data_IF_237935627069
#
_entry.id   IF_237935627069
#
_cell.length_a   1.000
_cell.length_b   1.000
_cell.length_c   1.000
_cell.angle_alpha   90.00
_cell.angle_beta   90.00
_cell.angle_gamma   90.00
#
_symmetry.space_group_name_H-M   'P 1'
#
loop_
_entity.id
_entity.type
_entity.pdbx_description
1 polymer ?
#
# COMPACT_ATOMS: atom_id res chain seq x y z
N UNK A 1 -25.06 3.53 -8.15
CA UNK A 1 -23.66 3.42 -7.20
C UNK A 1 -24.49 3.16 -6.13
N UNK A 2 -24.26 2.31 -5.28
CA UNK A 2 -24.46 2.12 -3.52
C UNK A 2 -23.62 2.68 -2.21
N UNK A 3 -23.65 3.21 -1.61
CA UNK A 3 -22.52 3.38 -0.75
C UNK A 3 -22.74 3.15 0.46
N UNK A 4 -22.05 2.66 1.52
CA UNK A 4 -22.14 1.39 2.55
C UNK A 4 -21.38 1.71 3.91
N UNK A 5 -21.44 0.95 4.91
CA UNK A 5 -20.68 0.88 5.93
C UNK A 5 -19.30 -0.07 5.13
N UNK A 6 -18.25 0.03 5.55
CA UNK A 6 -17.27 -1.02 5.86
C UNK A 6 -16.85 -1.66 6.89
N UNK A 7 -16.94 -2.47 6.76
CA UNK A 7 -16.48 -4.00 7.79
C UNK A 7 -14.65 -3.45 7.93
N UNK A 8 -14.41 -4.38 9.04
CA UNK A 8 -12.75 -4.32 9.20
C UNK A 8 -12.69 -5.30 8.72
N UNK A 9 -12.75 -6.42 7.95
CA UNK A 9 -12.81 -7.39 6.82
C UNK A 9 -12.34 -7.26 5.98
N UNK A 10 -13.49 -6.17 5.12
CA UNK A 10 -13.86 -5.48 4.03
C UNK A 10 -12.43 -4.37 3.96
N UNK A 11 -12.02 -3.75 4.83
CA UNK A 11 -10.97 -3.26 4.59
C UNK A 11 -9.92 -3.71 4.32
N UNK A 12 -9.61 -4.72 5.02
CA UNK A 12 -8.49 -5.92 5.04
C UNK A 12 -8.90 -6.32 3.38
N UNK A 13 -9.52 -6.77 2.91
CA UNK A 13 -9.65 -7.32 1.90
C UNK A 13 -9.14 -6.01 0.68
N UNK A 14 -9.43 -5.22 0.66
CA UNK A 14 -8.91 -4.40 -0.45
C UNK A 14 -7.57 -3.88 -0.23
N UNK A 15 -6.68 -4.41 1.46
CA UNK A 15 -5.60 -3.58 0.98
C UNK A 15 -4.33 -4.50 0.57
N UNK A 16 -3.15 -4.47 0.08
CA UNK A 16 -1.99 -5.13 -0.72
C UNK A 16 -1.17 -5.31 0.58
N UNK A 17 -1.20 -4.61 1.95
CA UNK A 17 -0.25 -4.86 3.18
C UNK A 17 -0.87 -3.45 4.29
N UNK A 18 -0.22 -4.29 5.32
CA UNK A 18 -0.01 -3.22 6.57
C UNK A 18 1.04 -2.49 6.70
N UNK A 19 0.64 -1.23 6.52
CA UNK A 19 1.49 -0.01 7.08
C UNK A 19 2.07 -0.15 8.47
N UNK A 20 3.40 -0.47 8.67
CA UNK A 20 3.84 -0.59 10.01
C UNK A 20 4.96 0.80 10.42
N UNK A 21 5.44 1.17 9.42
CA UNK A 21 6.47 2.22 9.83
C UNK A 21 5.93 3.75 9.39
N UNK A 22 6.21 4.84 10.32
CA UNK A 22 6.18 5.90 9.75
C UNK A 22 6.86 6.49 9.44
N UNK A 23 7.68 6.01 8.60
CA UNK A 23 9.31 6.40 7.78
C UNK A 23 8.70 6.49 6.31
N UNK A 24 9.07 7.18 5.53
CA UNK A 24 8.55 7.81 4.11
C UNK A 24 9.05 7.54 3.25
N UNK A 25 10.66 8.24 2.87
CA UNK A 25 11.45 8.21 1.89
C UNK A 25 12.76 8.40 2.45
N UNK A 26 14.02 7.41 2.32
CA UNK A 26 15.14 7.78 2.57
C UNK A 26 15.69 8.92 2.13
N UNK A 27 16.36 10.21 2.58
CA UNK A 27 16.97 10.79 2.16
C UNK A 27 17.69 11.17 1.47
N UNK A 28 19.09 9.99 1.86
CA UNK A 28 19.99 9.76 0.63
C UNK A 28 19.92 8.75 -0.60
N UNK A 29 19.18 8.03 -0.66
CA UNK A 29 18.48 7.49 -2.04
C UNK A 29 17.22 7.91 -2.31
N UNK A 30 16.57 8.81 -1.84
CA UNK A 30 14.94 9.06 -2.65
C UNK A 30 14.38 8.12 -2.30
N UNK A 31 14.63 6.90 -1.78
CA UNK A 31 13.71 5.46 -1.91
C UNK A 31 12.76 5.48 -1.16
N UNK A 32 11.50 4.80 -1.48
CA UNK A 32 10.80 4.43 -0.25
C UNK A 32 11.29 3.29 0.50
N UNK A 33 10.96 3.71 1.98
CA UNK A 33 11.52 2.76 3.36
C UNK A 33 10.30 2.21 2.98
N UNK A 34 11.33 0.57 3.77
CA UNK A 34 9.88 -0.73 3.35
C UNK A 34 9.24 -0.74 4.71
N UNK A 35 8.04 -1.06 4.34
CA UNK A 35 6.89 -1.30 5.40
C UNK A 35 6.65 -0.11 5.76
N UNK A 36 7.11 1.15 5.03
CA UNK A 36 6.55 2.74 5.22
C UNK A 36 5.02 3.11 4.30
N UNK A 37 4.92 4.01 4.35
CA UNK A 37 3.82 4.87 3.74
C UNK A 37 3.93 4.64 2.16
N UNK A 38 5.30 4.97 1.87
CA UNK A 38 5.57 4.95 0.01
C UNK A 38 5.39 3.52 -0.17
N UNK A 39 6.08 2.41 0.90
CA UNK A 39 6.69 1.05 0.22
C UNK A 39 6.14 0.95 -0.96
N UNK A 40 6.94 0.47 -1.73
CA UNK A 40 6.77 -0.47 -3.20
C UNK A 40 6.10 -1.92 -2.94
N UNK A 41 6.39 -2.70 -2.06
CA UNK A 41 5.80 -4.21 -1.44
C UNK A 41 4.57 -3.74 -1.40
N UNK A 42 3.48 -2.82 -0.95
CA UNK A 42 2.30 -2.56 -0.79
C UNK A 42 1.53 -1.89 -1.84
N UNK A 43 1.87 -0.62 -2.16
CA UNK A 43 1.17 0.00 -2.87
C UNK A 43 1.57 -0.21 -4.91
N UNK A 44 3.10 -0.84 -4.84
CA UNK A 44 3.41 -1.31 -6.04
C UNK A 44 4.79 -0.29 -6.54
N UNK A 45 5.42 -1.26 -7.64
CA UNK A 45 6.48 -0.26 -8.04
C UNK A 45 6.37 1.27 -8.53
N UNK A 46 7.49 1.99 -7.76
CA UNK A 46 7.43 3.73 -8.41
C UNK A 46 7.74 3.93 -9.82
N UNK A 47 8.31 2.80 -10.57
CA UNK A 47 9.24 3.05 -11.81
C UNK A 47 8.46 1.88 -13.00
N UNK A 48 7.67 2.06 -14.06
CA UNK A 48 7.20 0.91 -14.69
C UNK A 48 7.80 -0.15 -15.22
N UNK A 49 7.60 -1.35 -14.64
CA UNK A 49 7.76 -2.75 -15.21
C UNK A 49 9.40 -2.66 -14.40
N UNK A 50 9.61 -2.64 -13.42
CA UNK A 50 11.12 -2.33 -12.30
C UNK A 50 10.86 -2.80 -10.76
N UNK A 51 11.33 -3.59 -10.06
CA UNK A 51 11.62 -4.14 -8.78
C UNK A 51 12.45 -3.50 -7.91
N UNK A 52 11.83 -3.03 -6.67
CA UNK A 52 12.74 -2.10 -5.94
C UNK A 52 14.25 -2.24 -6.01
N UNK A 53 14.68 -3.46 -5.69
CA UNK A 53 16.17 -4.11 -5.60
C UNK A 53 16.60 -3.83 -7.18
N UNK A 54 16.51 -4.13 -8.33
CA UNK A 54 16.47 -3.51 -9.35
C UNK A 54 16.94 -4.75 -10.18
N UNK A 55 16.73 -6.18 -9.66
CA UNK A 55 16.81 -7.88 -10.26
C UNK A 55 16.20 -8.05 -11.34
N UNK A 56 14.70 -7.53 -11.17
CA UNK A 56 13.82 -8.02 -12.35
C UNK A 56 13.36 -6.47 -13.18
N UNK A 57 14.14 -6.27 -14.62
CA UNK A 57 13.68 -5.03 -15.04
C UNK A 57 12.84 -5.49 -16.73
N UNK A 58 12.11 -4.26 -16.69
CA UNK A 58 11.87 -4.23 -18.12
C UNK A 58 10.63 -5.53 -18.21
N UNK A 59 9.68 -5.27 -19.13
CA UNK A 59 8.11 -5.56 -19.59
C UNK A 59 8.23 -7.16 -19.61
N UNK A 60 9.25 -7.94 -19.87
CA UNK A 60 9.61 -9.23 -19.95
C UNK A 60 9.48 -9.91 -18.22
N UNK A 61 8.75 -9.44 -17.38
CA UNK A 61 8.97 -9.46 -16.04
C UNK A 61 7.70 -9.74 -15.41
N UNK A 62 6.45 -9.07 -16.12
CA UNK A 62 5.38 -8.51 -16.06
C UNK A 62 4.56 -9.96 -15.58
N UNK A 63 4.21 -9.37 -13.83
CA UNK A 63 3.41 -9.97 -12.97
C UNK A 63 4.60 -10.90 -12.02
N UNK A 64 5.85 -10.99 -12.55
CA UNK A 64 6.83 -11.41 -11.39
C UNK A 64 6.50 -10.84 -9.79
N UNK A 65 6.39 -11.28 -8.99
CA UNK A 65 6.99 -11.03 -7.55
C UNK A 65 8.60 -11.60 -7.38
N UNK A 66 9.32 -10.54 -7.29
CA UNK A 66 10.46 -10.47 -6.72
C UNK A 66 10.87 -11.21 -5.21
N UNK A 67 11.48 -12.14 -5.62
CA UNK A 67 11.85 -13.13 -4.00
C UNK A 67 12.74 -12.31 -2.95
N UNK A 68 13.66 -11.15 -3.68
CA UNK A 68 14.47 -10.47 -3.06
C UNK A 68 14.22 -9.34 -2.16
N UNK A 69 12.96 -8.44 -2.74
CA UNK A 69 12.21 -6.99 -2.68
C UNK A 69 10.75 -7.27 -1.99
N UNK A 70 10.44 -8.28 -2.51
CA UNK A 70 8.46 -8.52 -2.48
C UNK A 70 7.80 -7.72 -3.41
N UNK A 71 8.65 -6.68 -4.58
CA UNK A 71 7.87 -6.03 -5.56
C UNK A 71 7.45 -6.51 -6.62
N UNK A 72 6.15 -6.44 -6.87
CA UNK A 72 5.70 -7.02 -8.07
C UNK A 72 6.04 -5.99 -9.30
N UNK A 73 6.79 -7.05 -10.24
CA UNK A 73 6.87 -6.09 -11.64
C UNK A 73 5.24 -5.69 -12.64
N UNK A 74 5.16 -4.58 -12.27
CA UNK A 74 3.57 -3.94 -12.78
C UNK A 74 3.96 -2.57 -13.33
N UNK A 75 3.18 -1.78 -13.68
CA UNK A 75 2.70 -0.42 -13.77
C UNK A 75 2.40 0.17 -12.61
N UNK A 76 3.61 1.69 -12.67
CA UNK A 76 3.51 2.37 -11.52
C UNK A 76 2.16 3.21 -11.56
N UNK A 77 1.37 2.61 -12.45
CA UNK A 77 -0.05 3.21 -12.23
C UNK A 77 -0.83 2.60 -11.14
N UNK A 78 0.02 1.35 -11.04
CA UNK A 78 -1.43 0.72 -9.88
C UNK A 78 -1.35 1.32 -8.37
N UNK A 79 0.02 2.19 -8.41
CA UNK A 79 -0.29 2.91 -7.28
C UNK A 79 -1.14 3.69 -6.62
N UNK A 80 -2.07 4.64 -7.70
CA UNK A 80 -3.00 5.34 -7.62
C UNK A 80 -4.01 4.49 -7.76
N UNK A 81 -4.15 3.30 -7.11
CA UNK A 81 -5.25 2.04 -7.08
C UNK A 81 -5.24 1.35 -5.76
N UNK A 82 -4.18 0.89 -5.41
CA UNK A 82 -3.58 -0.02 -4.64
C UNK A 82 -3.90 0.64 -3.16
N UNK A 83 -4.89 -0.23 -2.22
CA UNK A 83 -4.88 0.24 -0.82
C UNK A 83 -3.83 -0.57 -0.06
N UNK A 84 -3.55 0.34 0.72
CA UNK A 84 -3.41 -0.04 2.33
C UNK A 84 -3.57 -0.34 3.59
N UNK A 85 -3.65 -0.95 4.94
CA UNK A 85 -3.90 -0.93 5.79
C UNK A 85 -3.09 -0.88 7.25
N UNK A 86 -3.54 -0.34 8.20
CA UNK A 86 -2.49 0.03 9.33
C UNK A 86 -3.84 -0.81 10.30
N UNK A 87 -3.14 -1.72 10.67
CA UNK A 87 -3.99 -2.54 11.85
C UNK A 87 -3.49 -1.75 13.26
N UNK A 88 -4.65 -1.80 14.27
CA UNK A 88 -5.27 -0.97 15.39
C UNK A 88 -4.99 -1.95 16.74
N UNK A 89 -3.74 -1.32 17.27
CA UNK A 89 -3.78 -2.22 18.52
C UNK A 89 -5.40 -2.08 19.66
N UNK A 90 -6.26 -1.60 19.18
CA UNK A 90 -7.47 -0.97 20.13
C UNK A 90 -8.44 -0.63 18.89
N UNK A 91 -9.95 -0.50 19.14
CA UNK A 91 -10.55 -0.40 18.58
C UNK A 91 -10.79 1.20 18.96
N UNK A 92 -11.12 1.68 17.21
CA UNK A 92 -11.15 3.21 17.35
C UNK A 92 -12.88 3.47 16.63
N UNK A 93 -13.56 4.43 16.97
CA UNK A 93 -14.62 4.86 16.95
C UNK A 93 -14.50 5.84 15.84
N UNK A 94 -15.29 5.97 14.18
CA UNK A 94 -15.05 6.91 13.67
C UNK A 94 -15.25 8.03 13.96
N UNK A 95 -15.20 9.39 13.77
CA UNK A 95 -15.24 10.41 14.15
C UNK A 95 -17.02 11.10 13.41
N UNK A 96 -17.36 10.46 12.39
CA UNK A 96 -18.04 11.24 11.66
C UNK A 96 -20.16 10.11 12.19
N UNK A 97 -19.66 8.93 12.92
CA UNK A 97 -20.58 8.38 13.47
C UNK A 97 -21.14 8.97 15.25
N UNK A 98 -19.95 9.73 15.30
CA UNK A 98 -19.63 10.13 16.87
C UNK A 98 -19.84 11.26 17.14
N UNK A 99 -19.81 12.26 15.88
CA UNK A 99 -19.94 14.18 16.13
C UNK A 99 -20.56 14.60 14.99
N UNK A 100 -21.07 13.77 13.99
CA UNK A 100 -22.17 14.03 13.18
C UNK A 100 -23.68 14.81 14.14
N UNK A 101 -24.19 15.83 13.88
CA UNK A 101 -25.08 16.07 14.68
C UNK A 101 -26.78 15.71 13.97
N UNK A 102 -27.58 14.96 14.40
CA UNK A 102 -27.83 14.45 15.73
C UNK A 102 -26.88 13.32 15.82
N UNK A 103 -26.20 12.74 17.24
CA UNK A 103 -25.54 11.75 16.87
C UNK A 103 -26.43 10.45 17.50
#
# INVERSE_FOLDING_TARGET
>A
MRIGLASSEQIRQWSRGEVKKPETINYRTLKPEKDGLFCEKIFGPTKDWECYCGKYKRVRFKGIICERCGVEVTRAKVRRERMGHIELAAPVSHIWYFKGVPS
#
